data_IF_488908525831
#
_entry.id   IF_488908525831
#
_cell.length_a   1.000
_cell.length_b   1.000
_cell.length_c   1.000
_cell.angle_alpha   90.00
_cell.angle_beta   90.00
_cell.angle_gamma   90.00
#
_symmetry.space_group_name_H-M   'P 1'
#
loop_
_entity.id
_entity.type
_entity.pdbx_description
1 polymer ?
#
# COMPACT_ATOMS: atom_id res chain seq x y z
N UNK A 1 -18.27 15.16 37.90
CA UNK A 1 -17.46 14.18 38.34
C UNK A 1 -16.47 14.08 37.21
N UNK A 2 -15.21 14.40 36.92
CA UNK A 2 -13.63 14.73 35.62
C UNK A 2 -13.48 13.08 35.41
N UNK A 3 -14.10 12.79 34.47
CA UNK A 3 -13.16 11.17 34.25
C UNK A 3 -11.52 11.53 33.88
N UNK A 4 -11.19 10.85 34.56
CA UNK A 4 -9.68 11.45 34.80
C UNK A 4 -9.11 10.25 33.01
N UNK A 5 -8.85 11.13 32.22
CA UNK A 5 -8.23 10.71 31.39
C UNK A 5 -6.56 10.04 31.61
N UNK A 6 -6.95 8.93 31.19
CA UNK A 6 -5.99 7.75 31.73
C UNK A 6 -4.53 8.17 31.25
N UNK A 7 -3.20 8.11 31.92
CA UNK A 7 -1.94 8.53 31.73
C UNK A 7 -1.73 8.45 30.11
N UNK A 8 -1.54 9.68 29.34
CA UNK A 8 -1.29 9.18 28.13
C UNK A 8 0.52 9.04 27.82
N UNK A 9 0.60 7.66 27.63
CA UNK A 9 1.70 7.20 26.77
C UNK A 9 1.46 7.92 25.56
N UNK A 10 2.79 8.75 25.94
CA UNK A 10 3.15 9.71 24.71
C UNK A 10 4.24 8.29 23.81
N UNK A 11 4.27 7.95 22.18
CA UNK A 11 5.05 7.27 21.28
C UNK A 11 5.89 8.29 20.77
N UNK A 12 6.93 8.06 20.94
CA UNK A 12 8.05 9.17 20.18
C UNK A 12 8.29 8.78 18.32
N UNK A 13 7.65 9.18 17.65
CA UNK A 13 7.81 8.64 16.41
C UNK A 13 9.38 9.18 15.45
N UNK A 14 9.93 10.09 16.22
CA UNK A 14 11.53 10.34 15.59
C UNK A 14 11.71 9.06 15.11
N UNK A 15 12.23 9.64 13.87
CA UNK A 15 13.13 8.83 13.26
C UNK A 15 12.18 7.44 12.32
N UNK A 16 10.83 7.59 12.35
CA UNK A 16 9.87 6.57 11.60
C UNK A 16 10.07 7.17 10.29
N UNK A 17 9.20 6.05 9.35
CA UNK A 17 8.82 5.99 7.68
C UNK A 17 7.49 5.95 7.84
N UNK A 18 6.54 6.70 7.63
CA UNK A 18 5.34 6.90 7.27
C UNK A 18 5.42 5.91 5.22
N UNK A 19 4.90 4.19 5.43
CA UNK A 19 4.76 3.72 4.23
C UNK A 19 3.42 4.32 3.35
N UNK A 20 2.70 4.98 4.11
CA UNK A 20 1.30 4.82 3.21
C UNK A 20 0.59 6.19 3.48
N UNK A 21 1.14 7.51 2.88
CA UNK A 21 0.26 8.65 2.83
C UNK A 21 -0.42 9.06 1.74
N UNK A 22 -1.71 9.37 1.82
CA UNK A 22 -2.52 9.76 0.87
C UNK A 22 -2.60 11.01 0.90
N UNK A 23 -2.67 11.79 0.00
CA UNK A 23 -2.80 13.62 -0.68
C UNK A 23 -3.51 13.71 -1.67
N UNK A 24 -3.67 15.11 -1.68
CA UNK A 24 -4.20 15.88 -2.49
C UNK A 24 -3.41 15.99 -3.84
N UNK A 25 -3.89 16.03 -5.14
CA UNK A 25 -5.60 15.81 -5.61
C UNK A 25 -5.36 14.40 -5.35
N UNK A 26 -6.80 13.84 -5.33
CA UNK A 26 -7.11 12.37 -4.79
C UNK A 26 -8.69 11.91 -5.72
N UNK A 27 -8.54 11.24 -7.01
CA UNK A 27 -9.99 11.65 -7.37
C UNK A 27 -11.23 10.64 -6.96
N UNK A 28 -10.92 10.09 -5.61
CA UNK A 28 -12.12 9.17 -5.10
C UNK A 28 -12.35 9.87 -3.89
N UNK A 29 -11.80 10.98 -2.98
CA UNK A 29 -11.70 11.66 -1.87
C UNK A 29 -10.86 12.95 -1.35
N UNK A 30 -11.87 13.59 -0.89
CA UNK A 30 -10.84 15.02 -0.54
C UNK A 30 -9.98 15.11 0.62
N UNK A 31 -8.56 15.42 0.47
CA UNK A 31 -7.21 15.40 1.21
C UNK A 31 -7.46 16.32 1.54
N UNK A 32 -6.97 16.14 3.06
CA UNK A 32 -6.69 17.61 3.96
C UNK A 32 -5.33 18.37 3.69
N UNK A 33 -4.21 17.81 2.59
CA UNK A 33 -3.52 17.79 2.72
C UNK A 33 -2.57 17.50 1.23
N UNK A 34 -1.80 18.49 0.95
CA UNK A 34 -1.07 18.17 -1.13
C UNK A 34 0.37 17.59 -0.17
N UNK A 35 0.90 16.84 -1.32
CA UNK A 35 2.42 16.24 -1.66
C UNK A 35 3.16 16.86 -1.04
N UNK A 36 3.47 18.17 -0.75
CA UNK A 36 4.72 18.96 -0.17
C UNK A 36 4.21 19.58 1.16
N UNK A 37 2.58 19.59 1.21
CA UNK A 37 2.47 19.13 3.08
C UNK A 37 2.73 18.15 3.67
N UNK A 38 2.22 17.05 2.86
CA UNK A 38 2.32 15.94 3.66
C UNK A 38 4.47 15.68 4.09
N UNK A 39 4.78 15.81 3.08
CA UNK A 39 6.48 15.96 3.23
C UNK A 39 6.97 17.04 4.61
N UNK A 40 6.63 18.39 4.77
CA UNK A 40 6.78 19.46 5.43
C UNK A 40 5.81 19.13 6.71
N UNK A 41 5.33 18.23 6.92
CA UNK A 41 4.58 17.63 8.09
C UNK A 41 5.22 16.34 8.84
N UNK A 42 5.47 15.52 7.78
CA UNK A 42 6.69 14.54 8.05
C UNK A 42 7.92 15.31 8.27
N UNK A 43 8.67 15.59 7.97
CA UNK A 43 9.50 16.34 8.37
C UNK A 43 9.54 17.40 9.66
N UNK A 44 8.36 18.00 10.02
CA UNK A 44 8.20 18.78 11.33
C UNK A 44 8.40 17.55 12.53
N UNK A 45 7.41 16.51 12.11
CA UNK A 45 7.82 15.32 13.52
C UNK A 45 8.60 14.44 13.36
N UNK A 46 9.43 15.34 12.69
CA UNK A 46 10.74 14.25 12.95
C UNK A 46 11.22 13.11 12.47
N UNK A 47 10.23 12.75 11.47
CA UNK A 47 10.20 11.08 10.71
C UNK A 47 11.61 10.98 9.66
N UNK A 48 12.05 10.10 9.52
CA UNK A 48 12.64 9.81 8.44
C UNK A 48 12.57 9.59 6.67
N UNK A 49 11.47 9.45 6.64
CA UNK A 49 10.31 9.51 5.74
C UNK A 49 9.35 8.98 5.78
N UNK A 50 8.68 9.66 4.50
CA UNK A 50 7.58 9.55 4.07
C UNK A 50 7.27 9.10 2.56
N UNK A 51 6.04 7.63 2.32
CA UNK A 51 5.92 7.32 1.32
C UNK A 51 4.43 7.78 0.25
N UNK A 52 4.15 8.74 -0.57
CA UNK A 52 3.31 9.23 -0.93
C UNK A 52 2.94 7.98 -1.96
N UNK A 53 1.13 7.96 -1.58
CA UNK A 53 0.38 6.77 -2.20
C UNK A 53 -0.61 7.07 -2.74
N UNK A 54 -0.90 6.95 -4.23
CA UNK A 54 -2.18 7.18 -5.07
C UNK A 54 -3.07 6.04 -5.28
N UNK A 55 -4.25 5.61 -5.48
CA UNK A 55 -4.70 4.12 -6.40
C UNK A 55 -4.81 4.46 -7.78
N UNK A 56 -4.49 5.81 -8.56
CA UNK A 56 -5.24 5.80 -9.52
C UNK A 56 -3.54 6.04 -10.48
N UNK A 57 -2.73 6.20 -10.22
CA UNK A 57 -1.62 6.93 -10.63
C UNK A 57 0.11 6.44 -9.54
N UNK A 58 1.19 5.93 -10.88
CA UNK A 58 2.50 6.35 -9.92
C UNK A 58 3.15 7.17 -9.41
N UNK A 59 3.31 7.36 -8.08
CA UNK A 59 3.48 8.90 -8.00
C UNK A 59 5.12 8.75 -7.36
N UNK A 60 6.29 7.87 -7.84
CA UNK A 60 7.53 7.61 -7.73
C UNK A 60 7.99 8.94 -8.43
N UNK A 61 7.53 9.91 -9.33
CA UNK A 61 8.15 10.71 -9.99
C UNK A 61 7.86 12.12 -9.04
N UNK A 62 6.25 12.52 -8.87
CA UNK A 62 6.12 13.54 -7.91
C UNK A 62 6.64 13.55 -6.67
N UNK A 63 7.20 11.87 -5.90
CA UNK A 63 8.07 12.04 -4.38
C UNK A 63 9.16 12.45 -5.07
N UNK A 64 9.81 12.14 -5.94
CA UNK A 64 11.24 12.80 -6.71
C UNK A 64 11.53 14.24 -6.65
N UNK A 65 10.22 14.45 -7.35
CA UNK A 65 10.09 15.89 -7.36
C UNK A 65 10.15 17.09 -5.57
N UNK A 66 9.44 16.15 -4.94
CA UNK A 66 8.78 16.89 -3.62
C UNK A 66 10.24 16.76 -2.96
N UNK A 67 11.23 15.74 -2.92
CA UNK A 67 12.37 15.29 -2.20
C UNK A 67 13.39 16.06 -2.66
N UNK A 68 13.36 16.90 -3.96
CA UNK A 68 14.44 17.94 -3.76
C UNK A 68 13.89 19.03 -3.02
N UNK A 69 13.27 19.47 -2.89
CA UNK A 69 12.07 20.52 -2.45
C UNK A 69 12.51 20.30 -0.67
N UNK A 70 11.50 19.55 -0.48
CA UNK A 70 11.61 19.57 1.17
C UNK A 70 12.58 18.56 2.25
N UNK A 71 13.25 19.58 2.79
CA UNK A 71 14.49 19.65 3.48
C UNK A 71 14.12 18.50 4.59
N UNK A 72 15.09 17.77 5.28
CA UNK A 72 14.72 17.07 7.05
C UNK A 72 14.12 15.62 6.84
N UNK A 73 13.22 15.45 5.39
CA UNK A 73 12.98 14.03 5.44
C UNK A 73 13.12 13.23 4.14
N UNK A 74 12.79 12.18 3.89
CA UNK A 74 12.75 11.59 2.79
C UNK A 74 11.63 11.38 2.31
N UNK A 75 11.28 11.67 0.66
CA UNK A 75 10.03 11.41 0.30
C UNK A 75 10.00 10.36 -0.94
N UNK A 76 9.50 8.87 -0.46
CA UNK A 76 9.05 8.08 -1.50
C UNK A 76 7.77 8.21 -2.36
N UNK A 77 7.92 7.14 -3.36
CA UNK A 77 6.42 7.08 -4.05
C UNK A 77 6.47 5.20 -4.07
N UNK A 78 5.10 4.95 -5.02
CA UNK A 78 5.25 3.63 -5.31
C UNK A 78 4.30 3.64 -6.27
N UNK A 79 3.50 2.24 -6.57
CA UNK A 79 2.41 2.49 -7.79
C UNK A 79 1.12 1.22 -7.02
N UNK A 80 0.31 1.61 -7.06
CA UNK A 80 -0.75 0.81 -6.44
C UNK A 80 -1.01 -0.18 -8.16
N UNK A 81 -1.69 -1.20 -8.22
CA UNK A 81 -2.03 -2.60 -9.06
C UNK A 81 -3.65 -2.41 -9.41
N UNK A 82 -3.92 -1.19 -9.09
CA UNK A 82 -5.64 -1.11 -9.37
C UNK A 82 -5.70 -0.90 -11.05
N UNK A 83 -7.09 -1.20 -12.03
CA UNK A 83 -7.54 -0.77 -13.11
C UNK A 83 -7.15 0.26 -13.76
N UNK A 84 -7.11 1.69 -12.84
CA UNK A 84 -6.15 2.77 -13.79
C UNK A 84 -5.32 2.88 -14.02
N UNK A 85 -4.24 1.94 -13.33
CA UNK A 85 -2.93 1.56 -14.15
C UNK A 85 -2.62 0.30 -14.80
N UNK A 86 -3.68 -0.33 -15.28
CA UNK A 86 -4.04 -1.69 -15.94
C UNK A 86 -3.86 -2.50 -14.73
N UNK A 87 -3.92 -2.66 -13.58
CA UNK A 87 -4.47 -3.62 -13.21
C UNK A 87 -2.70 -4.02 -12.68
N UNK A 88 -2.62 -5.33 -12.29
CA UNK A 88 -1.73 -5.86 -12.25
C UNK A 88 -0.71 -6.72 -13.40
N UNK A 89 -0.01 -5.07 -13.42
CA UNK A 89 0.94 -4.92 -15.11
C UNK A 89 1.90 -4.67 -14.86
N UNK A 90 3.16 -5.95 -15.19
CA UNK A 90 4.07 -5.88 -14.98
C UNK A 90 5.37 -4.75 -15.49
N UNK A 91 4.70 -4.38 -16.98
CA UNK A 91 5.81 -3.42 -17.50
C UNK A 91 5.40 -2.27 -16.61
N UNK A 92 4.31 -1.50 -16.05
CA UNK A 92 3.84 -0.38 -15.40
C UNK A 92 4.90 -0.61 -13.76
N UNK A 93 4.30 -1.27 -12.95
CA UNK A 93 5.65 -1.92 -12.41
C UNK A 93 6.87 -1.75 -12.47
N UNK A 94 7.34 -2.25 -13.09
CA UNK A 94 9.02 -2.06 -13.89
C UNK A 94 9.24 -0.78 -14.46
N UNK A 95 8.76 0.01 -14.86
CA UNK A 95 8.86 1.02 -14.96
C UNK A 95 8.79 2.32 -13.72
N UNK A 96 7.61 2.12 -13.13
CA UNK A 96 7.68 2.60 -11.62
C UNK A 96 8.64 2.56 -10.66
N UNK A 97 9.09 1.62 -10.45
CA UNK A 97 10.53 0.88 -9.89
C UNK A 97 11.65 1.38 -10.49
N UNK A 98 11.96 1.40 -11.66
CA UNK A 98 13.37 1.91 -12.29
C UNK A 98 13.02 3.73 -12.50
N UNK A 99 11.87 4.38 -11.78
CA UNK A 99 11.94 5.81 -11.91
C UNK A 99 12.00 5.90 -10.50
N UNK A 100 11.89 4.78 -9.53
CA UNK A 100 12.34 5.27 -7.86
C UNK A 100 11.11 4.94 -7.02
N UNK A 101 10.04 4.06 -7.63
CA UNK A 101 8.99 3.79 -6.63
C UNK A 101 9.73 2.47 -5.94
N UNK A 102 9.39 2.67 -4.17
CA UNK A 102 10.01 2.01 -3.29
C UNK A 102 8.60 1.03 -2.88
N UNK A 103 7.36 1.33 -2.79
CA UNK A 103 6.07 0.65 -2.63
C UNK A 103 5.68 0.58 -3.86
N UNK A 104 5.22 -1.02 -3.87
CA UNK A 104 4.14 -1.94 -4.79
C UNK A 104 3.28 -2.10 -3.94
N UNK A 105 1.66 -1.86 -4.13
CA UNK A 105 0.69 -2.20 -3.78
C UNK A 105 -0.38 -3.72 -4.99
N UNK A 106 -0.46 -4.19 -4.66
CA UNK A 106 -1.27 -5.19 -4.45
C UNK A 106 -2.54 -4.30 -5.16
N UNK A 107 -3.78 -4.69 -6.01
CA UNK A 107 -5.17 -3.96 -6.30
C UNK A 107 -5.66 -3.50 -5.17
N UNK A 108 -6.14 -2.30 -4.81
CA UNK A 108 -7.20 -1.75 -3.42
C UNK A 108 -7.95 -1.82 -4.17
N UNK A 109 -8.76 -0.21 -4.11
CA UNK A 109 -10.23 -0.11 -4.46
C UNK A 109 -11.24 -1.06 -5.85
N UNK A 110 -9.88 -1.40 -6.84
CA UNK A 110 -10.14 -1.93 -7.73
C UNK A 110 -10.19 -3.56 -7.73
N UNK A 111 -10.27 -3.79 -6.08
CA UNK A 111 -9.44 -5.59 -6.13
C UNK A 111 -10.93 -6.56 -6.24
N UNK A 112 -10.58 -7.42 -6.40
CA UNK A 112 -12.00 -8.59 -5.56
C UNK A 112 -13.15 -8.53 -4.27
N UNK A 113 -11.81 -8.41 -3.25
CA UNK A 113 -12.01 -8.15 -1.93
C UNK A 113 -13.16 -6.69 -1.96
N UNK A 114 -12.67 -5.68 -2.40
CA UNK A 114 -13.54 -4.30 -1.92
C UNK A 114 -14.53 -4.62 -2.95
N UNK A 115 -14.70 -5.30 -4.23
CA UNK A 115 -15.83 -5.40 -4.64
C UNK A 115 -17.23 -6.38 -4.01
N UNK A 116 -16.54 -7.34 -3.17
CA UNK A 116 -17.62 -8.47 -2.61
C UNK A 116 -17.62 -7.69 -0.86
N UNK A 117 -16.99 -6.87 -0.38
CA UNK A 117 -17.18 -6.21 0.43
C UNK A 117 -18.20 -4.50 0.92
N UNK A 118 -18.63 -4.07 -0.74
CA UNK A 118 -19.40 -3.01 -1.49
C UNK A 118 -18.41 -1.79 -1.10
N UNK A 119 -17.73 -1.57 -1.13
CA UNK A 119 -16.32 -0.40 -0.76
C UNK A 119 -16.33 -0.13 -2.71
N UNK A 120 -16.11 -1.07 -3.30
CA UNK A 120 -16.00 -0.58 -4.87
C UNK A 120 -17.07 -0.25 -5.36
N UNK A 121 -18.54 -0.71 -5.02
CA UNK A 121 -19.91 -0.31 -5.50
C UNK A 121 -20.28 0.67 -5.61
N UNK A 122 -19.91 1.08 -4.05
CA UNK A 122 -20.30 2.60 -3.28
C UNK A 122 -19.74 3.61 -4.35
N UNK A 123 -18.31 3.38 -4.45
CA UNK A 123 -17.25 4.35 -5.32
C UNK A 123 -17.91 4.01 -6.88
N UNK A 124 -18.64 3.77 -7.49
CA UNK A 124 -19.45 3.01 -8.67
C UNK A 124 -18.16 2.88 -9.47
N UNK A 125 -17.18 1.85 -8.93
CA UNK A 125 -16.33 1.17 -9.86
C UNK A 125 -17.08 0.04 -9.85
N UNK A 126 -16.85 -0.60 -11.38
CA UNK A 126 -17.65 -1.41 -11.91
C UNK A 126 -16.94 -2.76 -12.66
N UNK A 127 -17.12 -4.07 -12.60
CA UNK A 127 -16.80 -4.97 -12.75
C UNK A 127 -16.75 -6.02 -11.16
N UNK A 128 -16.17 -7.43 -11.45
CA UNK A 128 -15.63 -8.06 -10.45
C UNK A 128 -14.68 -7.94 -9.36
N UNK A 129 -13.66 -6.74 -9.87
CA UNK A 129 -12.88 -6.22 -9.40
C UNK A 129 -11.69 -7.64 -9.50
N UNK A 130 -10.23 -6.89 -9.17
CA UNK A 130 -8.87 -7.76 -9.45
C UNK A 130 -9.28 -8.60 -8.68
N UNK A 131 -8.63 -9.97 -9.14
CA UNK A 131 -7.74 -10.85 -8.25
C UNK A 131 -6.50 -11.09 -8.65
N UNK A 132 -5.77 -11.55 -7.68
CA UNK A 132 -3.95 -11.93 -7.89
C UNK A 132 -3.71 -13.20 -7.89
N UNK A 133 -4.90 -14.22 -7.91
CA UNK A 133 -4.86 -15.48 -7.85
C UNK A 133 -5.84 -16.10 -8.68
N UNK A 134 -5.78 -17.40 -9.81
CA UNK A 134 -6.80 -17.62 -10.41
C UNK A 134 -7.96 -19.14 -9.71
N UNK A 135 -8.43 -19.65 -9.88
CA UNK A 135 -9.82 -20.00 -8.92
C UNK A 135 -9.05 -21.41 -8.43
N UNK A 136 -8.07 -21.72 -8.94
CA UNK A 136 -7.12 -22.70 -7.94
C UNK A 136 -6.66 -22.22 -6.91
N UNK A 137 -6.61 -20.73 -6.47
CA UNK A 137 -5.80 -19.84 -6.23
C UNK A 137 -4.28 -19.96 -5.91
N UNK A 138 -3.82 -20.49 -7.12
CA UNK A 138 -2.87 -20.42 -7.53
C UNK A 138 -2.65 -18.61 -8.13
N UNK A 139 -1.36 -18.09 -8.07
CA UNK A 139 -0.73 -16.84 -8.32
C UNK A 139 -1.22 -16.63 -9.72
N UNK A 140 -1.60 -15.43 -9.75
CA UNK A 140 -1.47 -15.06 -11.71
C UNK A 140 -0.37 -14.90 -12.32
N UNK A 141 0.27 -15.49 -13.19
CA UNK A 141 1.53 -14.93 -14.13
C UNK A 141 2.00 -14.07 -13.93
N UNK A 142 1.27 -12.68 -14.20
CA UNK A 142 1.69 -11.43 -14.04
C UNK A 142 1.57 -10.95 -12.53
N UNK A 143 0.71 -11.38 -11.70
CA UNK A 143 1.35 -11.43 -9.85
C UNK A 143 3.41 -11.83 -9.87
N UNK A 144 2.82 -12.69 -10.13
CA UNK A 144 4.46 -14.00 -10.18
C UNK A 144 5.16 -12.65 -10.29
N UNK A 145 5.60 -12.46 -11.92
CA UNK A 145 6.49 -11.47 -12.66
C UNK A 145 6.35 -10.35 -11.14
N UNK A 146 5.34 -9.61 -11.14
CA UNK A 146 5.37 -8.69 -10.48
C UNK A 146 5.88 -8.64 -8.87
N UNK A 147 6.48 -9.93 -8.40
CA UNK A 147 6.83 -10.09 -7.18
C UNK A 147 8.07 -10.56 -7.16
N UNK A 148 8.51 -10.73 -8.63
CA UNK A 148 10.01 -11.08 -9.06
C UNK A 148 10.70 -9.53 -8.78
N UNK A 149 9.89 -9.10 -9.82
CA UNK A 149 10.64 -7.43 -10.20
C UNK A 149 10.41 -6.66 -8.64
N UNK A 150 10.02 -6.77 -7.68
CA UNK A 150 9.65 -5.96 -6.56
C UNK A 150 11.21 -6.87 -6.24
N UNK A 151 11.76 -7.80 -6.06
CA UNK A 151 12.37 -8.43 -4.90
C UNK A 151 13.59 -8.17 -5.43
N UNK A 152 13.83 -8.40 -7.48
CA UNK A 152 14.91 -7.65 -7.82
C UNK A 152 15.37 -6.00 -7.62
N UNK A 153 14.67 -5.43 -7.21
CA UNK A 153 14.54 -3.60 -7.14
C UNK A 153 14.68 -3.38 -5.47
N UNK A 154 14.51 -4.26 -5.01
CA UNK A 154 14.57 -4.37 -3.29
C UNK A 154 13.20 -3.54 -2.84
N UNK A 155 12.08 -3.50 -3.77
CA UNK A 155 11.39 -2.74 -2.97
C UNK A 155 10.02 -3.46 -2.12
N UNK A 156 9.22 -2.64 -1.72
CA UNK A 156 8.53 -3.69 -0.49
C UNK A 156 7.54 -3.81 -1.46
N UNK A 157 6.53 -5.02 -1.49
CA UNK A 157 5.58 -5.54 -1.85
C UNK A 157 4.27 -5.06 -0.66
N UNK A 158 3.38 -4.66 -0.56
CA UNK A 158 1.90 -4.04 -0.15
C UNK A 158 1.06 -4.91 -0.49
N UNK A 159 0.53 -5.38 0.09
CA UNK A 159 -0.35 -6.91 -0.14
C UNK A 159 -1.89 -5.65 -0.83
N UNK A 160 -2.21 -4.70 -0.70
CA UNK A 160 -3.02 -3.71 -1.28
C UNK A 160 -4.78 -4.20 -0.78
N UNK A 161 -5.41 -4.27 -0.80
CA UNK A 161 -6.95 -5.11 -0.49
C UNK A 161 -7.27 -6.34 -0.61
N UNK A 162 -6.64 -7.30 -1.47
CA UNK A 162 -6.60 -8.28 -1.73
C UNK A 162 -7.04 -9.57 -0.59
N UNK A 163 -8.44 -10.84 -0.81
CA UNK A 163 -8.41 -11.17 -0.09
C UNK A 163 -8.11 -11.35 1.25
N UNK A 164 -7.95 -12.54 2.00
CA UNK A 164 -7.35 -13.36 2.98
C UNK A 164 -6.65 -14.12 2.32
N UNK A 165 -7.21 -15.38 1.41
CA UNK A 165 -7.01 -16.00 1.00
C UNK A 165 -5.66 -15.82 -0.51
N UNK A 166 -5.80 -14.75 -0.92
CA UNK A 166 -4.61 -14.10 -1.50
C UNK A 166 -3.70 -13.60 -0.96
N UNK A 167 -4.19 -12.79 0.25
CA UNK A 167 -2.63 -12.87 1.30
C UNK A 167 -2.00 -14.10 1.41
N UNK A 168 -2.28 -15.02 1.84
CA UNK A 168 -1.67 -16.52 2.17
C UNK A 168 -1.04 -16.87 1.03
N UNK A 169 -1.53 -16.80 -0.34
CA UNK A 169 -1.08 -17.06 -1.28
C UNK A 169 0.64 -16.46 -1.49
N UNK A 170 -0.05 -15.17 -2.06
CA UNK A 170 1.44 -14.31 -1.95
C UNK A 170 2.33 -14.06 -1.26
N UNK A 171 2.17 -14.05 0.78
CA UNK A 171 2.74 -14.37 1.60
C UNK A 171 3.71 -16.09 1.53
N UNK A 172 2.84 -17.09 1.18
CA UNK A 172 3.63 -18.43 0.82
C UNK A 172 4.64 -18.09 -0.30
N UNK A 173 4.32 -17.24 -1.53
CA UNK A 173 5.29 -17.42 -2.00
C UNK A 173 6.29 -16.06 -2.20
N UNK A 174 6.17 -15.20 -1.50
CA UNK A 174 7.18 -13.91 -1.80
C UNK A 174 7.69 -13.66 -0.32
N UNK A 175 7.13 -14.14 0.77
CA UNK A 175 7.74 -13.45 2.22
C UNK A 175 8.86 -13.92 2.53
N UNK A 176 9.16 -14.94 2.01
CA UNK A 176 11.11 -15.07 2.28
C UNK A 176 12.08 -15.09 1.14
N UNK A 177 11.47 -14.31 0.56
CA UNK A 177 12.73 -13.62 -0.74
C UNK A 177 12.61 -12.30 -0.97
N UNK A 178 11.48 -11.46 -0.30
CA UNK A 178 11.38 -9.46 -0.41
C UNK A 178 10.95 -9.31 1.00
N UNK A 179 10.62 -8.13 0.90
CA UNK A 179 9.85 -7.22 1.74
C UNK A 179 8.66 -7.02 1.64
N UNK A 180 7.61 -7.76 2.61
CA UNK A 180 6.25 -7.75 2.17
C UNK A 180 6.11 -7.23 3.72
N UNK A 181 4.70 -6.14 3.30
CA UNK A 181 3.72 -5.50 4.15
C UNK A 181 2.41 -5.57 4.15
N UNK A 182 1.92 -6.17 5.15
CA UNK A 182 0.28 -6.36 5.42
C UNK A 182 -0.66 -5.35 5.67
N UNK A 183 -1.14 -4.37 4.23
CA UNK A 183 -1.73 -3.42 4.51
C UNK A 183 -3.36 -3.68 5.38
N UNK A 184 -3.79 -2.63 5.78
CA UNK A 184 -5.19 -2.66 6.22
C UNK A 184 -5.43 -4.21 6.78
N UNK A 185 -4.66 -4.66 7.49
CA UNK A 185 -4.41 -6.00 8.55
C UNK A 185 -5.66 -6.19 9.08
N UNK A 186 -6.24 -5.11 10.10
CA UNK A 186 -7.53 -5.87 10.48
C UNK A 186 -8.43 -4.60 10.49
N UNK A 187 -8.56 -3.33 9.60
CA UNK A 187 -9.37 -2.68 9.23
C UNK A 187 -10.86 -3.55 8.63
N UNK A 188 -11.84 -2.62 9.00
CA UNK A 188 -13.00 -3.20 8.71
C UNK A 188 -13.54 -2.51 7.70
N UNK A 189 -13.14 -1.30 7.14
CA UNK A 189 -14.01 -0.60 6.02
C UNK A 189 -12.67 -0.80 4.67
N UNK A 190 -11.54 -1.37 4.47
CA UNK A 190 -10.40 -1.82 3.30
C UNK A 190 -10.22 -2.98 3.81
N UNK A 191 -9.86 -3.70 2.89
CA UNK A 191 -9.20 -5.26 2.38
C UNK A 191 -10.10 -6.03 3.36
N UNK A 192 -9.35 -7.10 3.74
CA UNK A 192 -9.72 -8.35 4.48
C UNK A 192 -10.56 -8.38 5.92
N UNK A 193 -10.29 -7.34 6.26
CA UNK A 193 -10.66 -7.27 7.78
C UNK A 193 -10.44 -8.89 8.38
N UNK A 194 -8.64 -9.04 8.78
CA UNK A 194 -8.17 -10.41 8.87
C UNK A 194 -8.33 -10.38 10.36
N UNK A 195 -8.24 -11.54 11.16
CA UNK A 195 -7.81 -12.03 12.25
C UNK A 195 -6.53 -11.73 12.98
N UNK A 196 -6.34 -11.75 14.37
CA UNK A 196 -5.49 -11.80 14.77
C UNK A 196 -4.40 -12.95 14.33
N UNK A 197 -5.45 -14.28 14.40
CA UNK A 197 -4.67 -15.29 13.58
C UNK A 197 -4.36 -15.25 12.94
N UNK A 198 -4.93 -15.08 11.42
CA UNK A 198 -4.58 -15.07 9.75
C UNK A 198 -3.08 -13.63 10.00
N UNK A 199 -3.24 -13.25 11.18
CA UNK A 199 -1.64 -11.73 11.23
C UNK A 199 -0.35 -12.76 11.52
N UNK A 200 -0.43 -13.83 12.40
CA UNK A 200 0.17 -14.41 13.36
C UNK A 200 0.75 -15.41 11.34
N UNK A 201 -0.46 -15.76 11.20
CA UNK A 201 -0.10 -16.90 9.79
C UNK A 201 0.76 -16.19 8.65
N UNK A 202 0.53 -14.98 8.65
CA UNK A 202 1.27 -14.16 7.42
C UNK A 202 2.72 -13.84 7.84
N UNK A 203 2.77 -13.52 8.82
CA UNK A 203 4.20 -13.17 9.46
C UNK A 203 4.82 -14.61 9.95
N UNK A 204 4.51 -15.70 10.23
CA UNK A 204 5.60 -16.79 9.99
C UNK A 204 5.42 -17.28 8.54
N UNK A 205 4.71 -16.83 7.43
CA UNK A 205 4.98 -17.28 6.15
C UNK A 205 6.17 -15.88 5.72
N UNK A 206 6.45 -14.96 6.61
CA UNK A 206 7.39 -13.86 6.00
C UNK A 206 6.98 -12.40 5.92
N UNK A 207 5.39 -12.63 6.27
CA UNK A 207 5.09 -10.46 6.05
C UNK A 207 5.38 -9.74 7.14
#
# INVERSE_FOLDING_TARGET
MKKSLGVGVSVDLTGAADLHCHFAPDAHRERSIDAFDAARDAAAAGHAAVVLKSHDYPTASLAWAVDQVVDGVRVFGGICCDREVGGVNPAAVEVALRVGAKLVWLPTLTSRQDQLNGVGPALGIPGPGLSVTDDAGELLPETRDVLDLVAEHDAVLATGHVTAEEHVAVARAFGRRGKIVVTHATEPLAGPNLTVAQCVELAELGA
#
